data_IF_587875564270
#
_entry.id   IF_587875564270
#
_cell.length_a   1.000
_cell.length_b   1.000
_cell.length_c   1.000
_cell.angle_alpha   90.00
_cell.angle_beta   90.00
_cell.angle_gamma   90.00
#
_symmetry.space_group_name_H-M   'P 1'
#
loop_
_entity.id
_entity.type
_entity.pdbx_description
1 polymer ?
#
# COMPACT_ATOMS: atom_id res chain seq x y z
N UNK A 1 -21.83 3.59 -13.83
CA UNK A 1 -22.21 3.73 -12.47
C UNK A 1 -21.83 3.14 -11.80
N UNK A 2 -20.38 3.30 -10.84
CA UNK A 2 -20.34 2.47 -9.31
C UNK A 2 -21.13 2.35 -8.39
N UNK A 3 -21.46 1.70 -7.76
CA UNK A 3 -22.65 1.74 -7.08
C UNK A 3 -21.36 1.22 -5.82
N UNK A 4 -20.99 2.13 -4.80
CA UNK A 4 -20.42 2.33 -3.46
C UNK A 4 -20.90 1.67 -2.62
N UNK A 5 -21.42 0.52 -2.71
CA UNK A 5 -22.35 -0.32 -0.95
C UNK A 5 -21.80 0.51 -0.09
N UNK A 6 -21.65 1.91 0.36
CA UNK A 6 -21.22 1.91 1.52
C UNK A 6 -22.21 1.62 3.32
N UNK A 7 -22.28 0.46 2.99
CA UNK A 7 -23.85 0.23 3.74
C UNK A 7 -24.35 -1.18 3.82
N UNK A 8 -23.66 -2.53 3.91
CA UNK A 8 -24.50 -3.35 3.98
C UNK A 8 -23.92 -4.47 4.78
N UNK A 9 -24.14 -4.60 5.76
CA UNK A 9 -23.46 -5.74 6.64
C UNK A 9 -24.41 -7.09 5.87
N UNK A 10 -23.66 -7.58 5.33
CA UNK A 10 -23.88 -9.04 4.91
C UNK A 10 -23.07 -10.11 5.62
N UNK A 11 -23.37 -11.48 5.13
CA UNK A 11 -21.92 -12.29 5.95
C UNK A 11 -21.16 -12.45 5.65
N UNK A 12 -20.19 -12.82 6.54
CA UNK A 12 -18.43 -12.80 6.52
C UNK A 12 -18.53 -14.34 6.28
N UNK A 13 -17.78 -14.50 5.47
CA UNK A 13 -17.53 -16.32 4.94
C UNK A 13 -15.32 -16.34 5.45
N UNK A 14 -15.99 -17.38 6.49
CA UNK A 14 -14.79 -17.71 6.72
C UNK A 14 -14.05 -18.87 6.73
N UNK A 15 -12.78 -18.62 5.96
CA UNK A 15 -11.77 -19.95 5.12
C UNK A 15 -10.97 -19.91 6.42
N UNK A 16 -10.76 -21.40 6.14
CA UNK A 16 -9.65 -22.08 6.93
C UNK A 16 -8.59 -21.42 7.16
N UNK A 17 -8.04 -20.68 7.99
CA UNK A 17 -6.63 -19.62 7.78
C UNK A 17 -6.73 -18.48 7.29
N UNK A 18 -7.31 -18.11 6.68
CA UNK A 18 -7.50 -16.46 6.50
C UNK A 18 -8.92 -15.91 6.77
N UNK A 19 -8.84 -14.41 6.70
CA UNK A 19 -9.64 -13.12 7.53
C UNK A 19 -10.77 -13.64 6.69
N UNK A 20 -11.86 -13.24 7.48
CA UNK A 20 -13.34 -13.41 7.12
C UNK A 20 -13.54 -12.91 5.62
N UNK A 21 -14.30 -12.73 4.72
CA UNK A 21 -14.16 -12.27 3.18
C UNK A 21 -15.96 -11.46 3.33
N UNK A 22 -16.15 -10.41 3.01
CA UNK A 22 -17.86 -9.83 2.26
C UNK A 22 -18.23 -10.87 1.53
N UNK A 23 -19.45 -11.33 0.98
CA UNK A 23 -19.82 -11.48 0.49
C UNK A 23 -19.78 -10.59 -1.41
N UNK A 24 -19.63 -9.48 -1.51
CA UNK A 24 -19.42 -8.50 -2.13
C UNK A 24 -17.73 -8.79 -2.71
N UNK A 25 -16.85 -9.32 -2.02
CA UNK A 25 -15.21 -9.54 -1.98
C UNK A 25 -15.09 -10.57 -2.74
N UNK A 26 -16.17 -12.16 -2.63
CA UNK A 26 -16.02 -13.23 -3.08
C UNK A 26 -15.37 -13.13 -4.66
N UNK A 27 -16.20 -12.23 -5.45
CA UNK A 27 -16.50 -12.47 -6.70
C UNK A 27 -15.14 -11.45 -7.33
N UNK A 28 -14.16 -10.97 -6.62
CA UNK A 28 -13.26 -10.00 -6.90
C UNK A 28 -12.17 -10.78 -7.42
N UNK A 29 -11.19 -10.68 -8.66
CA UNK A 29 -10.48 -11.04 -9.08
C UNK A 29 -9.01 -11.33 -7.93
N UNK A 30 -8.29 -12.61 -8.13
CA UNK A 30 -7.07 -12.78 -7.49
C UNK A 30 -6.27 -11.80 -8.22
N UNK A 31 -5.36 -11.05 -7.34
CA UNK A 31 -4.51 -10.50 -7.34
C UNK A 31 -3.00 -11.42 -8.11
N UNK A 32 -2.70 -11.51 -8.95
CA UNK A 32 -1.26 -12.58 -8.70
C UNK A 32 0.07 -11.75 -8.94
N UNK A 33 0.82 -11.91 -8.04
CA UNK A 33 1.99 -11.00 -7.86
C UNK A 33 3.19 -10.80 -9.15
N UNK A 34 3.16 -11.77 -9.96
CA UNK A 34 3.62 -11.86 -11.55
C UNK A 34 2.32 -11.41 -12.65
N UNK A 35 1.48 -11.04 -12.55
CA UNK A 35 0.36 -10.93 -13.34
C UNK A 35 0.51 -9.41 -13.97
N UNK A 36 -0.38 -8.63 -14.52
CA UNK A 36 -0.48 -7.32 -15.60
C UNK A 36 -1.47 -6.91 -13.75
N UNK A 37 -0.67 -5.60 -13.43
CA UNK A 37 -1.39 -4.80 -12.68
C UNK A 37 -2.26 -3.72 -13.09
N UNK A 38 -3.66 -3.59 -12.99
CA UNK A 38 -4.50 -2.35 -13.89
C UNK A 38 -5.40 -1.83 -12.54
N UNK A 39 -5.75 -0.71 -12.90
CA UNK A 39 -7.01 0.06 -11.93
C UNK A 39 -8.32 -1.50 -11.70
N UNK A 40 -8.92 -1.26 -10.35
CA UNK A 40 -9.51 -1.94 -10.38
C UNK A 40 -9.66 -2.53 -8.36
N UNK A 41 -10.17 -3.39 -8.44
CA UNK A 41 -10.38 -4.01 -6.88
C UNK A 41 -10.52 -5.88 -6.98
N UNK A 42 -9.21 -6.10 -6.14
CA UNK A 42 -8.72 -7.54 -6.14
C UNK A 42 -8.41 -8.05 -4.32
N UNK A 43 -8.18 -9.58 -4.65
CA UNK A 43 -8.40 -10.11 -3.69
C UNK A 43 -6.84 -10.47 -3.42
N UNK A 44 -6.28 -10.06 -2.26
CA UNK A 44 -4.76 -10.49 -2.51
C UNK A 44 -4.11 -11.88 -1.82
N UNK A 45 -3.01 -12.07 -2.31
CA UNK A 45 -2.15 -13.87 -1.58
C UNK A 45 -2.31 -13.61 -0.06
N UNK A 46 -2.01 -12.48 0.48
CA UNK A 46 -2.10 -12.13 2.14
C UNK A 46 -3.53 -12.29 2.40
N UNK A 47 -4.60 -12.61 1.80
CA UNK A 47 -6.03 -12.96 2.10
C UNK A 47 -6.54 -11.66 2.23
N UNK A 48 -6.15 -10.34 1.69
CA UNK A 48 -7.09 -9.20 2.60
C UNK A 48 -7.44 -8.59 0.79
N UNK A 49 -7.78 -7.52 0.59
CA UNK A 49 -8.31 -6.53 -0.49
C UNK A 49 -7.26 -5.66 -1.23
N UNK A 50 -7.16 -5.24 -2.12
CA UNK A 50 -6.26 -4.02 -2.50
C UNK A 50 -7.13 -3.18 -3.62
N UNK A 51 -7.30 -2.02 -3.50
CA UNK A 51 -7.59 -1.34 -4.28
C UNK A 51 -6.84 -0.49 -4.95
N UNK A 52 -6.93 0.16 -6.19
CA UNK A 52 -6.19 0.74 -6.75
C UNK A 52 -6.86 1.84 -8.20
N UNK A 53 -6.80 2.89 -8.04
CA UNK A 53 -7.59 3.77 -8.43
C UNK A 53 -6.97 5.43 -8.81
N UNK A 54 -7.21 5.92 -9.44
CA UNK A 54 -6.98 7.13 -9.68
C UNK A 54 -7.19 8.07 -8.14
N UNK A 55 -6.00 9.16 -7.34
CA UNK A 55 -6.51 9.88 -6.72
C UNK A 55 -6.88 10.73 -7.24
N UNK A 56 -7.24 11.68 -5.85
CA UNK A 56 -7.61 12.99 -5.85
C UNK A 56 -6.79 14.34 -6.69
N UNK A 57 -5.54 13.61 -6.36
CA UNK A 57 -4.81 14.46 -7.00
C UNK A 57 -4.41 13.77 -8.33
N UNK A 58 -4.68 13.72 -9.42
CA UNK A 58 -4.73 13.43 -10.90
C UNK A 58 -3.18 12.78 -11.18
N UNK A 59 -2.44 13.67 -10.69
CA UNK A 59 -1.05 13.17 -10.81
C UNK A 59 -0.33 11.82 -10.14
N UNK A 60 -1.59 11.22 -9.08
CA UNK A 60 -1.00 9.87 -8.48
C UNK A 60 -2.21 8.82 -8.73
N UNK A 61 -2.17 7.93 -8.18
CA UNK A 61 -2.78 6.63 -8.42
C UNK A 61 -3.20 6.13 -6.71
N UNK A 62 -3.70 6.38 -6.38
CA UNK A 62 -4.11 5.47 -4.43
C UNK A 62 -4.71 4.33 -4.80
N UNK A 63 -3.67 3.30 -4.08
CA UNK A 63 -3.39 2.12 -3.73
C UNK A 63 -4.17 1.88 -2.35
N UNK A 64 -4.89 1.10 -1.75
CA UNK A 64 -5.36 0.46 -0.63
C UNK A 64 -5.08 -0.67 -0.65
N UNK A 65 -4.62 -0.96 0.77
CA UNK A 65 -4.39 -2.82 0.95
C UNK A 65 -4.74 -2.56 2.18
N UNK A 66 -6.37 -3.41 2.47
CA UNK A 66 -6.70 -3.89 3.47
C UNK A 66 -6.94 -5.04 3.60
N UNK A 67 -5.99 -5.74 5.05
CA UNK A 67 -5.96 -6.68 5.49
C UNK A 67 -7.01 -7.44 6.08
N UNK A 68 -7.95 -6.67 6.64
CA UNK A 68 -9.29 -7.14 6.91
C UNK A 68 -9.10 -7.97 8.73
N UNK A 69 -8.67 -7.16 8.78
CA UNK A 69 -8.06 -7.98 10.47
C UNK A 69 -6.84 -9.13 10.83
N UNK A 70 -6.07 -9.36 9.82
CA UNK A 70 -5.47 -10.43 9.94
C UNK A 70 -4.29 -10.30 10.66
N UNK A 71 -3.97 -10.42 11.75
CA UNK A 71 -2.96 -10.36 12.56
C UNK A 71 -1.76 -11.09 11.78
N UNK A 72 -1.34 -12.09 11.06
CA UNK A 72 -0.33 -12.30 10.65
C UNK A 72 0.46 -11.14 9.59
N UNK A 73 -0.43 -10.12 9.09
CA UNK A 73 0.15 -8.87 8.38
C UNK A 73 0.56 -7.52 9.14
N UNK A 74 0.71 -7.32 10.62
CA UNK A 74 0.31 -6.38 11.23
C UNK A 74 1.99 -6.54 12.35
N UNK A 75 2.78 -7.34 11.95
CA UNK A 75 4.17 -7.48 12.42
C UNK A 75 4.98 -6.51 12.40
N UNK A 76 6.04 -5.97 13.30
CA UNK A 76 6.86 -5.10 12.91
C UNK A 76 7.99 -4.98 11.87
N UNK A 77 8.33 -6.58 11.20
CA UNK A 77 8.93 -6.37 10.22
C UNK A 77 7.99 -5.94 9.01
N UNK A 78 6.61 -6.18 8.94
CA UNK A 78 5.73 -5.67 7.74
C UNK A 78 5.72 -4.21 7.93
N UNK A 79 5.29 -3.56 9.07
CA UNK A 79 5.04 -2.67 9.05
C UNK A 79 6.17 -1.64 8.76
N UNK A 80 7.10 -1.98 9.32
CA UNK A 80 9.09 -1.48 9.07
C UNK A 80 8.88 -1.60 7.43
N UNK A 81 8.36 -2.59 6.55
CA UNK A 81 8.89 -2.58 4.89
C UNK A 81 7.77 -2.07 4.44
N UNK A 82 6.53 -2.22 4.56
CA UNK A 82 5.42 -0.92 4.48
C UNK A 82 5.76 0.60 4.74
N UNK A 83 6.83 0.77 5.46
CA UNK A 83 7.27 2.29 5.95
C UNK A 83 8.15 2.51 4.79
N UNK A 84 8.66 1.92 4.82
CA UNK A 84 10.40 1.62 3.60
C UNK A 84 9.28 2.15 1.91
N UNK A 85 8.52 1.23 2.05
CA UNK A 85 7.84 1.64 0.72
C UNK A 85 7.27 2.60 0.32
N UNK A 86 6.26 3.23 1.23
CA UNK A 86 5.78 4.69 1.53
C UNK A 86 6.98 5.91 1.03
N UNK A 87 7.60 5.39 2.04
CA UNK A 87 9.33 6.36 1.57
C UNK A 87 9.34 6.40 0.35
N UNK A 88 9.83 5.24 -0.35
CA UNK A 88 10.34 5.32 -1.73
C UNK A 88 8.75 5.70 -2.26
N UNK A 89 7.74 5.60 -2.41
CA UNK A 89 7.09 6.67 -2.69
C UNK A 89 6.92 8.40 -2.77
N UNK A 90 7.01 8.41 -1.47
CA UNK A 90 7.20 9.75 -0.76
C UNK A 90 8.47 10.80 -1.53
N UNK A 91 9.54 10.10 -1.89
CA UNK A 91 10.63 10.16 -2.73
C UNK A 91 10.59 11.16 -3.74
N UNK A 92 10.12 10.57 -4.48
CA UNK A 92 9.77 10.88 -5.82
C UNK A 92 8.37 12.03 -6.06
N UNK A 93 7.76 12.09 -4.88
CA UNK A 93 7.19 14.01 -4.98
C UNK A 93 7.74 14.35 -4.30
N UNK A 94 8.39 14.39 -3.65
CA UNK A 94 9.65 15.35 -2.86
C UNK A 94 10.45 16.22 -4.08
N UNK A 95 11.11 15.06 -5.13
CA UNK A 95 11.70 15.34 -6.53
C UNK A 95 10.87 16.49 -7.46
N UNK A 96 9.76 15.84 -7.09
CA UNK A 96 8.73 16.56 -8.17
C UNK A 96 7.54 17.98 -7.29
N UNK A 97 8.26 18.26 -6.23
CA UNK A 97 7.41 19.49 -5.63
C UNK A 97 6.21 19.39 -5.00
N UNK A 98 5.97 17.88 -5.38
CA UNK A 98 4.07 17.74 -4.73
C UNK A 98 4.46 18.12 -2.95
N UNK A 99 3.50 18.42 -2.58
CA UNK A 99 3.31 18.96 -1.31
C UNK A 99 2.16 17.98 -0.66
N UNK A 100 2.41 16.40 -0.63
CA UNK A 100 1.73 15.75 0.15
C UNK A 100 3.01 14.81 1.00
N UNK A 101 2.83 14.60 2.17
CA UNK A 101 3.60 13.79 3.01
C UNK A 101 3.22 12.04 3.02
N UNK A 102 4.17 11.57 3.63
CA UNK A 102 4.28 9.96 3.51
C UNK A 102 3.00 9.22 3.43
N UNK A 103 3.33 8.74 1.87
CA UNK A 103 1.75 7.93 1.47
C UNK A 103 1.82 6.68 2.38
N UNK A 104 1.30 7.08 3.43
CA UNK A 104 1.25 5.38 4.40
C UNK A 104 0.34 6.07 5.76
N UNK A 105 -1.30 4.96 6.03
CA UNK A 105 -1.31 4.83 7.29
C UNK A 105 -1.31 3.29 7.58
N UNK A 106 -1.37 3.28 8.71
CA UNK A 106 -1.02 2.18 8.96
C UNK A 106 -1.91 0.96 9.93
N UNK A 107 -1.35 -0.37 10.14
CA UNK A 107 -2.42 -0.98 10.53
C UNK A 107 -2.56 -1.84 9.69
N UNK A 108 -4.13 -3.09 10.12
CA UNK A 108 -4.53 -3.66 8.60
C UNK A 108 -5.27 -2.65 7.49
N UNK A 109 -5.25 -1.23 7.82
CA UNK A 109 -5.49 -1.01 6.17
C UNK A 109 -4.23 0.07 6.00
N UNK A 110 -3.68 -0.24 5.16
CA UNK A 110 -2.18 0.87 4.34
C UNK A 110 -3.01 1.36 3.08
N UNK A 111 -2.60 3.03 3.02
CA UNK A 111 -3.17 3.67 1.84
C UNK A 111 -1.69 4.07 1.68
N UNK A 112 -1.73 4.02 0.34
CA UNK A 112 -0.34 4.60 -0.53
C UNK A 112 -0.72 5.24 -1.66
N UNK A 113 -0.19 6.51 -1.98
CA UNK A 113 -0.47 7.24 -3.13
C UNK A 113 1.02 7.69 -3.85
N UNK A 114 1.13 6.77 -5.23
CA UNK A 114 2.01 6.68 -6.05
C UNK A 114 1.99 7.80 -7.40
N UNK A 115 2.76 8.82 -7.53
CA UNK A 115 3.19 9.35 -8.41
C UNK A 115 2.93 8.90 -10.05
N UNK A 116 2.40 8.98 -10.90
CA UNK A 116 2.85 8.66 -12.08
C UNK A 116 3.76 9.23 -12.88
N UNK A 117 4.52 8.46 -13.66
CA UNK A 117 5.86 8.41 -13.96
C UNK A 117 6.77 8.43 -13.09
N UNK A 118 6.75 7.87 -11.75
CA UNK A 118 7.63 7.54 -11.08
C UNK A 118 8.00 5.99 -11.06
N UNK A 119 7.62 5.31 -9.82
CA UNK A 119 7.69 3.68 -9.99
C UNK A 119 6.43 3.43 -10.46
N UNK A 120 6.93 2.72 -11.20
CA UNK A 120 6.26 1.74 -12.23
C UNK A 120 4.53 0.86 -11.39
N UNK A 121 4.09 1.22 -11.39
CA UNK A 121 2.39 0.54 -10.60
C UNK A 121 2.68 -0.33 -10.43
N UNK A 122 2.73 -1.61 -11.29
CA UNK A 122 3.66 -2.97 -10.92
C UNK A 122 4.06 -2.85 -10.24
N UNK A 123 5.57 -2.52 -10.32
CA UNK A 123 6.73 -2.84 -9.13
C UNK A 123 6.45 -1.78 -8.19
N UNK A 124 5.42 -1.56 -7.76
CA UNK A 124 5.05 -0.89 -6.58
C UNK A 124 4.23 -1.99 -5.77
N UNK A 125 3.15 -2.61 -6.81
CA UNK A 125 2.06 -3.11 -6.06
C UNK A 125 2.80 -4.52 -5.78
N UNK A 126 3.92 -5.30 -6.62
CA UNK A 126 4.47 -6.03 -6.67
C UNK A 126 4.98 -6.04 -5.19
N UNK A 127 6.00 -5.22 -4.96
CA UNK A 127 6.48 -4.76 -3.63
C UNK A 127 5.63 -4.97 -2.58
N UNK A 128 4.66 -4.60 -2.52
CA UNK A 128 3.52 -4.36 -1.70
C UNK A 128 3.04 -6.09 -1.22
N UNK A 129 2.72 -7.24 -1.67
CA UNK A 129 2.03 -8.34 -2.46
C UNK A 129 3.18 -9.00 -1.58
N UNK A 130 4.54 -8.98 -2.16
CA UNK A 130 5.75 -9.15 -1.10
C UNK A 130 5.85 -9.56 0.17
N UNK A 131 5.61 -7.93 0.50
CA UNK A 131 5.88 -7.82 1.77
C UNK A 131 4.99 -8.78 2.51
N UNK A 132 3.42 -8.77 1.95
CA UNK A 132 2.12 -9.68 2.37
C UNK A 132 2.60 -11.26 2.65
N UNK A 133 3.54 -11.56 2.15
CA UNK A 133 4.21 -13.16 1.38
C UNK A 133 5.34 -13.08 2.65
N UNK A 134 5.92 -11.73 3.56
CA UNK A 134 7.68 -12.03 4.23
C UNK A 134 8.45 -11.47 3.13
N UNK A 135 8.29 -11.18 1.99
CA UNK A 135 9.53 -10.78 1.17
C UNK A 135 9.85 -9.43 0.92
N UNK A 136 10.90 -9.21 1.74
CA UNK A 136 11.19 -7.49 1.59
C UNK A 136 11.88 -6.95 1.00
N UNK A 137 12.60 -7.91 -0.12
CA UNK A 137 13.46 -7.60 -1.46
C UNK A 137 13.39 -6.17 -2.10
N UNK A 138 11.68 -6.69 -2.74
CA UNK A 138 11.79 -5.53 -3.44
C UNK A 138 11.34 -4.22 -3.08
N UNK A 139 11.05 -3.89 -1.97
CA UNK A 139 10.67 -2.94 -1.12
C UNK A 139 11.90 -2.13 -1.08
N UNK A 140 12.99 -3.16 -0.26
CA UNK A 140 14.24 -2.46 -0.07
C UNK A 140 14.82 -1.98 -0.95
N UNK A 141 15.09 -2.60 -2.30
CA UNK A 141 15.58 -2.18 -3.65
C UNK A 141 14.76 -0.92 -4.09
N UNK A 142 13.48 -0.91 -4.38
CA UNK A 142 13.00 0.35 -4.81
C UNK A 142 13.16 1.54 -3.76
N UNK A 143 13.05 0.97 -1.88
CA UNK A 143 13.65 2.36 -1.29
C UNK A 143 15.39 2.73 -1.67
N UNK A 144 16.02 2.02 -1.89
CA UNK A 144 17.64 2.16 -2.17
C UNK A 144 17.80 2.79 -3.54
N UNK A 145 16.75 2.54 -4.08
CA UNK A 145 16.63 3.50 -5.52
C UNK A 145 16.52 4.46 -5.71
N UNK A 146 15.03 4.93 -4.41
CA UNK A 146 14.70 6.33 -4.49
C UNK A 146 15.94 7.24 -4.03
N UNK A 147 16.29 6.59 -2.54
CA UNK A 147 17.34 7.13 -1.56
C UNK A 147 18.56 7.87 -3.05
N UNK A 148 19.10 6.89 -3.65
CA UNK A 148 20.14 6.88 -4.76
C UNK A 148 19.90 7.91 -5.49
N UNK A 149 18.53 8.45 -5.76
CA UNK A 149 17.73 9.58 -6.48
C UNK A 149 18.03 11.13 -6.51
N UNK A 150 16.89 10.66 -4.90
CA UNK A 150 16.63 12.46 -3.89
C UNK A 150 17.77 12.54 -2.92
N UNK A 151 18.15 11.46 -2.32
CA UNK A 151 19.05 11.88 -1.17
C UNK A 151 18.29 11.02 0.21
N UNK A 152 18.84 10.61 1.14
CA UNK A 152 17.71 10.15 2.46
C UNK A 152 16.33 10.58 2.37
N UNK A 153 15.38 9.81 2.44
CA UNK A 153 14.33 9.77 2.23
C UNK A 153 13.64 9.66 3.77
N UNK A 154 13.43 11.05 4.76
CA UNK A 154 13.40 11.19 5.98
C UNK A 154 14.20 9.73 7.17
N UNK A 155 15.18 9.74 7.76
CA UNK A 155 15.19 8.83 8.64
C UNK A 155 14.20 9.05 9.85
N UNK A 156 13.79 8.31 10.73
CA UNK A 156 13.07 8.53 11.85
C UNK A 156 13.96 9.19 12.85
N UNK A 157 13.91 10.48 13.08
CA UNK A 157 14.20 11.34 14.52
C UNK A 157 14.73 12.74 13.99
N UNK A 158 13.74 13.25 12.81
CA UNK A 158 13.97 14.62 13.08
C UNK A 158 12.36 15.23 12.77
N UNK A 159 11.41 15.02 13.93
CA UNK A 159 9.95 16.03 14.42
C UNK A 159 9.90 15.49 15.66
N UNK A 160 10.37 15.38 16.65
CA UNK A 160 9.54 16.03 18.00
C UNK A 160 10.93 16.57 18.68
N UNK A 161 10.86 17.75 18.34
CA UNK A 161 11.75 18.14 19.30
C UNK A 161 11.14 19.62 19.78
N UNK A 162 10.15 19.81 20.59
CA UNK A 162 9.50 20.69 20.90
C UNK A 162 9.63 22.27 21.17
N UNK A 163 9.51 23.25 20.02
CA UNK A 163 9.16 24.40 20.11
C UNK A 163 8.84 25.26 21.53
N UNK A 164 9.48 24.83 22.61
CA UNK A 164 9.38 25.23 24.21
C UNK A 164 9.58 26.85 23.84
N UNK A 165 8.56 27.37 23.89
CA UNK A 165 9.25 29.12 24.00
C UNK A 165 8.11 30.07 24.77
#
# INVERSE_FOLDING_TARGET
MAIEHNGIAGPYFEYDGLPAQHVVDKDLPLIHPYGPVTPGRYLTPGGGRLTIRPAENRAHTRITLDHLGCPAQVTDEKDAAFMRLAQAAEGYCVQARCRHHAAYSGGVLRIFEVRKGSIELTAFVRAALAVELGDFTPTDRLFQETEALVGPVRRDGEGDQASGG
#
